data_IF_775905652439
#
_entry.id   IF_775905652439
#
_cell.length_a   1.000
_cell.length_b   1.000
_cell.length_c   1.000
_cell.angle_alpha   90.00
_cell.angle_beta   90.00
_cell.angle_gamma   90.00
#
_symmetry.space_group_name_H-M   'P 1'
#
loop_
_entity.id
_entity.type
_entity.pdbx_description
1 polymer ?
#
# COMPACT_ATOMS: atom_id res chain seq x y z
N UNK A 1 61.02 24.57 -9.15
CA UNK A 1 59.82 22.99 -9.29
C UNK A 1 58.62 22.66 -8.10
N UNK A 2 58.82 23.12 -7.04
CA UNK A 2 57.67 23.35 -6.05
C UNK A 2 56.31 23.27 -6.44
N UNK A 3 56.11 25.20 -7.08
CA UNK A 3 54.81 25.12 -7.24
C UNK A 3 53.79 24.10 -8.45
N UNK A 4 54.43 23.51 -8.85
CA UNK A 4 54.23 23.26 -10.01
C UNK A 4 53.43 21.15 -9.61
N UNK A 5 54.02 21.14 -8.18
CA UNK A 5 53.84 19.57 -7.69
C UNK A 5 52.65 20.19 -6.90
N UNK A 6 52.81 21.08 -6.04
CA UNK A 6 51.66 21.52 -5.31
C UNK A 6 50.51 21.49 -6.01
N UNK A 7 50.11 22.20 -7.32
CA UNK A 7 49.07 22.53 -8.47
C UNK A 7 48.88 20.92 -8.44
N UNK A 8 49.75 19.86 -9.10
CA UNK A 8 49.29 18.67 -9.27
C UNK A 8 48.55 17.49 -8.45
N UNK A 9 48.96 17.93 -7.11
CA UNK A 9 48.72 17.28 -5.59
C UNK A 9 47.39 17.93 -5.70
N UNK A 10 46.69 19.48 -5.72
CA UNK A 10 45.78 20.52 -5.36
C UNK A 10 44.69 19.58 -6.53
N UNK A 11 45.18 18.79 -7.59
CA UNK A 11 44.27 18.94 -8.80
C UNK A 11 43.97 17.02 -8.57
N UNK A 12 44.95 16.61 -8.18
CA UNK A 12 44.48 15.00 -7.86
C UNK A 12 43.50 14.80 -6.59
N UNK A 13 43.62 16.10 -5.69
CA UNK A 13 42.70 15.80 -4.49
C UNK A 13 41.50 16.43 -4.72
N UNK A 14 41.58 16.83 -5.88
CA UNK A 14 40.52 17.69 -6.34
C UNK A 14 39.39 16.29 -7.63
N UNK A 15 40.17 15.51 -8.20
CA UNK A 15 39.57 14.64 -8.62
C UNK A 15 39.00 13.42 -7.69
N UNK A 16 39.83 13.10 -6.62
CA UNK A 16 39.18 12.55 -5.69
C UNK A 16 38.27 12.77 -5.02
N UNK A 17 37.53 13.92 -5.07
CA UNK A 17 36.36 14.49 -4.71
C UNK A 17 34.86 14.06 -5.49
N UNK A 18 35.43 13.93 -6.85
CA UNK A 18 34.24 13.51 -7.97
C UNK A 18 34.42 11.59 -7.97
N UNK A 19 34.51 11.48 -6.90
CA UNK A 19 33.69 9.73 -6.65
C UNK A 19 32.12 10.03 -6.34
N UNK A 20 31.73 9.83 -8.00
CA UNK A 20 30.63 9.57 -8.34
C UNK A 20 29.74 8.91 -7.06
N UNK A 21 28.95 9.77 -6.80
CA UNK A 21 27.77 9.17 -5.64
C UNK A 21 27.64 7.91 -5.82
N UNK A 22 28.08 6.55 -5.94
CA UNK A 22 26.90 5.67 -6.24
C UNK A 22 25.36 5.91 -5.10
N UNK A 23 23.84 5.66 -6.41
CA UNK A 23 22.92 5.93 -5.79
C UNK A 23 22.56 4.24 -5.23
N UNK A 24 22.70 3.88 -3.76
CA UNK A 24 22.13 2.97 -3.27
C UNK A 24 20.19 2.95 -2.46
N UNK A 25 20.44 1.57 -3.71
CA UNK A 25 19.03 0.93 -4.07
C UNK A 25 18.62 -0.31 -2.97
N UNK A 26 18.00 -0.13 -2.31
CA UNK A 26 17.43 -0.95 -1.45
C UNK A 26 16.18 -1.49 -1.92
N UNK A 27 16.39 -2.85 -2.63
CA UNK A 27 15.35 -3.61 -3.21
C UNK A 27 14.25 -4.73 -2.07
N UNK A 28 13.33 -4.05 -2.10
CA UNK A 28 12.55 -5.16 -1.08
C UNK A 28 11.45 -5.75 -2.00
N UNK A 29 10.42 -6.60 -1.54
CA UNK A 29 8.99 -7.26 -1.80
C UNK A 29 7.85 -6.29 -1.49
N UNK A 30 7.12 -6.90 -2.69
CA UNK A 30 5.69 -5.80 -2.86
C UNK A 30 5.01 -6.22 -1.29
N UNK A 31 5.17 -5.78 -0.27
CA UNK A 31 4.54 -5.82 0.84
C UNK A 31 4.69 -4.54 1.55
N UNK A 32 4.09 -3.97 2.89
CA UNK A 32 4.17 -3.43 3.96
C UNK A 32 5.20 -3.58 4.48
N UNK A 33 5.68 -4.96 5.01
CA UNK A 33 6.56 -5.49 5.87
C UNK A 33 8.10 -5.35 4.99
N UNK A 34 7.96 -5.79 3.88
CA UNK A 34 9.39 -5.69 3.02
C UNK A 34 9.63 -4.13 2.83
N UNK A 35 8.73 -3.35 2.65
CA UNK A 35 8.78 -1.29 2.49
C UNK A 35 9.36 -0.88 4.28
N UNK A 36 8.74 -1.27 5.05
CA UNK A 36 9.04 -1.18 6.10
C UNK A 36 10.41 -1.56 6.91
N UNK A 37 10.49 -2.57 5.98
CA UNK A 37 12.10 -3.27 6.87
C UNK A 37 13.28 -2.82 6.13
N UNK A 38 12.69 -2.42 4.62
CA UNK A 38 14.17 -1.52 3.98
C UNK A 38 13.84 0.27 4.25
N UNK A 39 13.05 0.91 4.91
CA UNK A 39 13.18 2.05 5.37
C UNK A 39 13.96 2.24 6.88
N UNK A 40 13.71 0.82 7.54
CA UNK A 40 14.69 0.42 8.75
C UNK A 40 16.44 0.55 7.95
N UNK A 41 16.30 -0.44 7.43
CA UNK A 41 17.87 -0.16 6.80
C UNK A 41 18.37 0.68 5.87
N UNK A 42 17.50 1.50 5.70
CA UNK A 42 18.11 3.15 5.07
C UNK A 42 18.22 3.89 6.10
N UNK A 43 17.53 3.72 6.92
CA UNK A 43 18.43 4.52 8.25
C UNK A 43 19.64 4.01 8.77
N UNK A 44 19.76 3.13 9.07
CA UNK A 44 21.06 2.14 9.20
C UNK A 44 22.50 3.04 8.48
N UNK A 45 21.81 2.42 7.35
CA UNK A 45 23.00 2.94 5.98
C UNK A 45 23.15 4.41 6.40
N UNK A 46 21.93 5.43 5.98
CA UNK A 46 22.41 6.64 5.98
C UNK A 46 23.06 7.40 7.52
N UNK A 47 23.18 6.43 8.64
CA UNK A 47 23.88 6.87 9.94
C UNK A 47 25.03 6.43 9.57
N UNK A 48 25.35 5.18 9.05
CA UNK A 48 26.79 4.42 8.92
C UNK A 48 27.53 5.34 7.66
N UNK A 49 26.53 6.63 6.87
CA UNK A 49 27.47 7.13 5.95
C UNK A 49 28.11 8.37 6.31
N UNK A 50 29.05 9.23 6.78
CA UNK A 50 29.25 10.38 6.91
C UNK A 50 28.34 11.61 5.85
N UNK A 51 27.51 11.22 5.16
CA UNK A 51 27.17 12.05 3.94
C UNK A 51 25.81 12.83 4.28
N UNK A 52 25.35 13.99 4.17
CA UNK A 52 24.16 14.22 4.46
C UNK A 52 23.42 13.32 3.22
N UNK A 53 22.02 12.90 3.86
CA UNK A 53 21.27 12.50 3.23
C UNK A 53 20.67 13.67 1.81
N UNK A 54 20.73 13.43 0.86
CA UNK A 54 19.98 13.58 -0.48
C UNK A 54 20.51 12.86 -1.44
N UNK A 55 19.21 12.16 -1.77
CA UNK A 55 19.30 11.78 -3.42
C UNK A 55 19.86 10.00 -3.69
N UNK A 56 20.56 9.93 -2.27
CA UNK A 56 21.87 8.61 -2.59
C UNK A 56 21.14 7.35 -2.52
N UNK A 57 19.89 7.35 -1.53
CA UNK A 57 18.93 6.12 -1.35
C UNK A 57 17.65 5.71 -1.49
N UNK A 58 17.51 4.86 -2.78
CA UNK A 58 16.30 4.91 -2.58
C UNK A 58 15.71 3.41 -2.64
N UNK A 59 14.60 3.22 -2.36
CA UNK A 59 13.51 1.93 -1.99
C UNK A 59 13.27 1.60 -3.37
N UNK A 60 13.61 0.67 -4.10
CA UNK A 60 12.81 -0.07 -5.19
C UNK A 60 11.69 -1.29 -4.44
N UNK A 61 10.31 -1.35 -5.35
CA UNK A 61 9.52 -2.41 -4.47
C UNK A 61 9.70 -2.95 -5.85
N UNK A 62 9.66 -4.53 -5.58
CA UNK A 62 9.22 -6.04 -6.53
C UNK A 62 10.75 -5.54 -7.24
N UNK A 63 11.03 -6.64 -8.17
CA UNK A 63 11.50 -7.12 -9.27
C UNK A 63 11.91 -5.80 -10.57
N UNK A 64 11.85 -5.03 -9.92
CA UNK A 64 11.71 -3.62 -10.94
C UNK A 64 13.57 -3.59 -11.67
N UNK A 65 13.46 -3.01 -12.81
CA UNK A 65 14.78 -3.09 -13.89
C UNK A 65 16.54 -2.35 -12.86
N UNK A 66 17.03 -3.22 -12.91
CA UNK A 66 18.65 -3.07 -12.45
C UNK A 66 18.89 -2.10 -13.23
N UNK A 67 19.32 -0.37 -12.33
CA UNK A 67 20.16 0.54 -12.78
C UNK A 67 21.62 0.38 -12.61
N UNK A 68 22.35 0.87 -14.07
CA UNK A 68 23.69 0.60 -14.54
C UNK A 68 24.35 1.29 -13.24
N UNK A 69 24.07 2.35 -12.43
CA UNK A 69 25.27 2.87 -11.79
C UNK A 69 24.58 3.23 -10.20
N UNK A 70 23.74 2.26 -9.91
CA UNK A 70 23.44 1.93 -8.82
C UNK A 70 24.15 1.08 -7.88
N UNK A 71 23.94 0.46 -6.49
CA UNK A 71 24.95 -0.64 -5.78
C UNK A 71 23.36 -1.39 -5.21
N UNK A 72 22.69 -2.24 -5.69
CA UNK A 72 21.63 -2.65 -5.24
C UNK A 72 22.35 -3.57 -4.39
N UNK A 73 21.17 -3.57 -3.31
CA UNK A 73 20.98 -4.08 -2.18
C UNK A 73 19.58 -5.23 -2.27
N UNK A 74 19.66 -6.26 -2.05
CA UNK A 74 18.43 -6.86 -1.48
C UNK A 74 17.77 -7.05 0.09
N UNK A 75 16.71 -6.64 0.47
CA UNK A 75 16.26 -6.48 1.60
C UNK A 75 15.15 -7.67 2.16
N UNK A 76 15.62 -8.45 2.83
CA UNK A 76 14.60 -9.60 3.27
C UNK A 76 13.63 -8.99 4.63
N UNK A 77 12.23 -9.47 4.33
CA UNK A 77 11.77 -8.99 5.66
C UNK A 77 12.10 -9.60 7.05
N UNK A 78 11.81 -8.64 8.12
CA UNK A 78 12.45 -8.73 9.34
C UNK A 78 11.32 -8.19 10.22
N UNK A 79 10.31 -8.66 10.69
CA UNK A 79 9.11 -8.20 11.82
C UNK A 79 9.55 -7.91 12.80
N UNK A 80 11.15 -7.66 13.66
CA UNK A 80 11.79 -7.04 14.77
C UNK A 80 11.81 -5.27 14.10
N UNK A 81 12.33 -5.25 12.81
CA UNK A 81 12.77 -3.63 12.19
C UNK A 81 11.65 -3.72 11.72
N UNK A 82 10.01 -3.88 11.12
CA UNK A 82 9.12 -3.20 10.95
C UNK A 82 8.76 -2.87 12.57
N UNK A 83 8.73 -3.98 13.10
CA UNK A 83 7.77 -2.62 14.11
C UNK A 83 8.55 -1.88 14.97
N UNK A 84 9.80 -2.08 14.73
CA UNK A 84 11.07 -0.49 15.49
C UNK A 84 10.40 0.63 14.46
N UNK A 85 10.21 0.43 13.08
CA UNK A 85 9.90 1.42 11.98
C UNK A 85 8.60 1.96 12.75
N UNK A 86 7.60 1.12 13.01
CA UNK A 86 6.23 1.54 13.20
C UNK A 86 6.08 2.50 14.51
N UNK A 87 6.74 1.66 15.50
CA UNK A 87 6.92 2.39 16.84
C UNK A 87 7.47 3.67 16.73
N UNK A 88 8.42 3.91 16.17
CA UNK A 88 9.44 4.92 15.76
C UNK A 88 8.39 6.10 15.66
N UNK A 89 7.99 5.68 14.32
CA UNK A 89 7.16 6.87 13.62
C UNK A 89 5.80 7.27 14.40
N UNK A 90 5.03 6.00 15.27
CA UNK A 90 4.38 6.92 15.97
C UNK A 90 4.50 8.00 17.18
N UNK A 91 5.26 7.15 17.73
CA UNK A 91 5.88 7.89 19.03
C UNK A 91 6.29 8.89 18.40
N UNK A 92 7.64 9.52 17.92
CA UNK A 92 8.08 10.49 17.00
C UNK A 92 6.93 11.52 16.36
N UNK A 93 6.43 10.93 14.98
CA UNK A 93 5.28 11.88 14.58
C UNK A 93 3.75 11.85 14.67
N UNK A 94 3.41 10.79 15.13
CA UNK A 94 2.33 10.88 15.34
C UNK A 94 1.07 9.95 15.17
N UNK A 95 0.25 9.15 15.81
CA UNK A 95 -0.54 8.04 14.79
C UNK A 95 -1.27 8.43 13.63
N UNK A 96 -1.82 10.03 13.34
CA UNK A 96 -2.36 10.22 12.43
C UNK A 96 -0.97 10.67 11.33
N UNK A 97 -0.09 10.36 11.41
CA UNK A 97 0.76 10.54 10.35
C UNK A 97 1.58 9.74 10.24
N UNK A 98 1.10 8.48 10.86
CA UNK A 98 1.67 7.14 10.39
C UNK A 98 0.35 6.22 9.60
N UNK A 99 -1.15 6.73 10.25
CA UNK A 99 -2.11 6.69 9.04
C UNK A 99 -1.99 7.09 7.28
N UNK A 100 -1.53 8.54 7.32
CA UNK A 100 -1.19 8.84 6.25
C UNK A 100 -0.20 8.13 5.31
N UNK A 101 0.80 7.99 6.00
CA UNK A 101 1.72 7.06 5.80
C UNK A 101 1.67 5.61 5.22
N UNK A 102 1.25 5.13 5.84
CA UNK A 102 0.19 3.71 5.63
C UNK A 102 -0.18 3.46 4.72
N UNK A 103 -1.61 4.43 4.16
CA UNK A 103 -1.98 4.65 3.38
C UNK A 103 -1.10 5.03 1.86
N UNK A 104 -0.49 6.21 1.72
CA UNK A 104 0.80 6.04 0.93
C UNK A 104 1.43 4.87 0.44
N UNK A 105 1.78 4.24 1.29
CA UNK A 105 2.52 2.91 1.24
C UNK A 105 1.58 2.15 0.71
N UNK A 106 0.56 1.89 0.95
CA UNK A 106 -0.42 0.86 0.20
C UNK A 106 -0.96 1.46 -1.41
N UNK A 107 -0.59 2.55 -2.28
CA UNK A 107 -0.73 2.51 -3.54
C UNK A 107 0.19 2.28 -4.07
N UNK A 108 0.02 2.02 -5.63
CA UNK A 108 0.91 1.39 -6.77
C UNK A 108 2.03 1.43 -7.01
N UNK A 109 1.72 2.88 -7.50
CA UNK A 109 3.07 3.45 -8.23
C UNK A 109 4.63 3.23 -7.66
N UNK A 110 5.57 3.13 -8.15
CA UNK A 110 6.60 2.48 -7.86
C UNK A 110 7.61 3.40 -6.88
N UNK A 111 7.24 4.57 -6.97
CA UNK A 111 7.70 5.95 -5.70
C UNK A 111 7.52 6.02 -4.76
N UNK A 112 6.40 5.17 -3.97
CA UNK A 112 5.72 5.25 -3.21
C UNK A 112 6.56 5.37 -1.91
N UNK A 113 7.64 3.95 -1.97
CA UNK A 113 8.32 3.78 -0.59
C UNK A 113 9.95 4.86 -0.46
N UNK A 114 9.81 5.39 -1.51
CA UNK A 114 11.10 6.26 -1.52
C UNK A 114 10.80 7.78 -1.25
N UNK A 115 9.49 7.64 -1.60
CA UNK A 115 8.52 9.14 -1.33
C UNK A 115 8.68 9.21 -0.07
N UNK A 116 8.00 8.31 0.62
CA UNK A 116 8.05 7.94 1.83
C UNK A 116 9.11 7.72 2.86
N UNK A 117 10.03 7.77 2.05
CA UNK A 117 11.32 7.73 3.17
C UNK A 117 12.00 9.24 3.16
N UNK A 118 11.97 10.06 1.67
CA UNK A 118 12.30 11.14 1.97
C UNK A 118 11.27 11.88 2.90
N UNK A 119 9.78 11.63 3.09
CA UNK A 119 9.53 12.30 3.78
C UNK A 119 9.63 12.16 5.43
N UNK A 120 9.72 10.84 5.31
CA UNK A 120 10.69 10.40 7.27
C UNK A 120 11.90 11.17 7.24
N UNK A 121 12.88 11.62 6.39
CA UNK A 121 14.19 11.89 6.91
C UNK A 121 13.46 13.28 7.12
N UNK A 122 12.98 14.40 6.62
CA UNK A 122 12.60 15.38 6.67
C UNK A 122 12.11 15.60 8.21
N UNK A 123 10.54 14.79 7.97
CA UNK A 123 10.03 14.51 9.41
C UNK A 123 11.15 14.70 10.79
N UNK A 124 12.01 13.63 10.57
CA UNK A 124 12.54 13.69 12.00
C UNK A 124 13.38 14.58 11.92
N UNK A 125 14.01 15.25 11.35
CA UNK A 125 14.79 16.57 11.05
C UNK A 125 13.70 17.83 11.99
N UNK A 126 12.40 17.81 11.25
CA UNK A 126 11.76 19.16 11.39
C UNK A 126 11.06 18.67 12.56
N UNK A 127 10.77 17.92 13.18
CA UNK A 127 9.39 17.40 13.54
C UNK A 127 8.25 17.40 13.20
N UNK A 128 6.99 17.75 13.83
CA UNK A 128 5.53 17.49 13.17
C UNK A 128 5.18 18.52 12.36
N UNK A 129 5.47 19.53 12.30
CA UNK A 129 5.61 20.88 11.31
C UNK A 129 5.83 20.42 10.31
N UNK A 130 5.93 19.37 9.73
CA UNK A 130 6.41 19.00 8.17
C UNK A 130 5.25 18.47 7.85
N UNK A 131 4.02 17.79 8.29
CA UNK A 131 3.03 17.54 7.56
C UNK A 131 2.38 18.69 7.31
N UNK A 132 2.23 19.89 7.41
CA UNK A 132 1.21 20.96 7.28
C UNK A 132 2.41 21.86 6.34
N UNK A 133 3.44 20.89 5.49
CA UNK A 133 4.44 22.22 4.81
C UNK A 133 4.30 21.46 3.50
N UNK A 134 2.94 21.83 3.02
CA UNK A 134 2.83 21.67 2.17
C UNK A 134 3.49 22.11 0.56
N UNK A 135 4.46 22.84 0.55
CA UNK A 135 5.89 23.33 -0.01
C UNK A 135 6.66 22.38 -0.25
N UNK A 136 6.77 21.53 0.42
CA UNK A 136 7.62 20.10 0.41
C UNK A 136 7.03 19.12 -0.54
N UNK A 137 7.90 18.69 -1.46
CA UNK A 137 7.47 18.20 -2.91
C UNK A 137 7.31 16.61 -2.42
N UNK A 138 8.52 16.12 -1.33
CA UNK A 138 7.80 14.91 -0.60
C UNK A 138 6.28 14.92 0.41
N UNK A 139 6.12 15.52 1.18
CA UNK A 139 4.81 16.28 2.10
C UNK A 139 3.80 15.93 0.71
N UNK A 140 3.86 16.73 0.14
CA UNK A 140 2.48 16.75 -1.35
C UNK A 140 2.58 15.46 -2.18
N UNK A 141 3.68 14.59 -2.36
CA UNK A 141 3.70 13.38 -2.79
C UNK A 141 3.18 12.37 -1.89
N UNK A 142 3.50 12.60 -0.66
CA UNK A 142 2.38 11.51 0.30
C UNK A 142 1.20 11.87 0.12
N UNK A 143 0.47 13.45 0.34
CA UNK A 143 -0.93 13.28 0.57
C UNK A 143 -1.58 13.23 -1.23
N UNK A 144 -0.74 13.03 -1.93
CA UNK A 144 -1.43 13.18 -3.49
C UNK A 144 -1.60 10.96 -3.11
N UNK A 145 -0.56 10.83 -2.79
CA UNK A 145 -1.05 9.36 -2.68
C UNK A 145 -1.45 8.20 -1.98
N UNK A 146 -1.61 8.78 -0.66
CA UNK A 146 -2.88 8.48 0.34
C UNK A 146 -4.30 9.39 -0.19
N UNK A 147 -4.67 10.40 -1.08
CA UNK A 147 -5.67 11.04 -1.31
C UNK A 147 -6.12 9.86 -2.38
N UNK A 148 -5.58 9.53 -3.48
CA UNK A 148 -5.57 8.36 -4.26
C UNK A 148 -6.37 7.00 -3.52
N UNK A 149 -5.74 6.81 -2.35
CA UNK A 149 -5.99 5.08 -2.03
C UNK A 149 -7.06 5.48 -1.38
N UNK A 150 -7.75 6.64 -0.24
CA UNK A 150 -8.48 6.96 0.17
C UNK A 150 -10.01 6.85 -0.71
N UNK A 151 -10.01 7.38 -2.11
CA UNK A 151 -10.62 7.71 -2.74
C UNK A 151 -11.09 6.00 -3.60
N UNK A 152 -10.27 5.50 -3.18
CA UNK A 152 -10.52 4.11 -4.14
C UNK A 152 -10.93 3.05 -2.92
N UNK A 153 -10.38 3.39 -1.40
CA UNK A 153 -11.40 3.04 -0.57
C UNK A 153 -12.76 3.05 -0.24
N UNK A 154 -13.11 4.28 -0.72
CA UNK A 154 -14.52 4.81 -0.55
C UNK A 154 -15.05 4.27 -1.47
N UNK A 155 -14.75 3.58 -2.79
CA UNK A 155 -15.29 3.64 -3.50
C UNK A 155 -15.74 2.25 -3.53
N UNK A 156 -14.71 1.30 -2.93
CA UNK A 156 -15.12 -0.12 -2.38
C UNK A 156 -15.95 -0.58 -1.41
N UNK A 157 -15.89 0.58 -0.34
CA UNK A 157 -16.87 0.58 0.71
C UNK A 157 -18.44 0.96 0.09
N UNK A 158 -18.82 1.45 -1.00
CA UNK A 158 -19.85 1.11 -2.15
C UNK A 158 -20.52 0.02 -2.39
N UNK A 159 -19.28 -0.55 -3.31
CA UNK A 159 -19.36 -1.06 -4.55
C UNK A 159 -18.79 -2.72 -3.88
N UNK A 160 -17.99 -3.22 -2.98
CA UNK A 160 -18.01 -4.44 -2.15
C UNK A 160 -18.92 -5.04 -1.93
N UNK A 161 -18.96 -6.50 -2.57
CA UNK A 161 -20.86 -7.36 -2.48
C UNK A 161 -20.07 -8.70 -2.46
N UNK A 162 -20.73 -9.02 -0.65
CA UNK A 162 -20.27 -10.67 -0.11
C UNK A 162 -21.49 -11.23 -0.70
N UNK A 163 -20.88 -12.52 -0.82
CA UNK A 163 -21.82 -13.97 -1.23
C UNK A 163 -21.30 -14.81 -0.40
N UNK A 164 -22.84 -15.56 0.27
CA UNK A 164 -23.07 -16.32 1.16
C UNK A 164 -22.20 -17.67 0.68
N UNK A 165 -21.58 -18.16 1.07
CA UNK A 165 -20.45 -19.59 1.03
C UNK A 165 -20.68 -20.25 2.17
N UNK A 166 -21.16 -21.86 1.28
CA UNK A 166 -21.42 -23.06 2.88
C UNK A 166 -19.84 -23.16 3.11
N UNK A 167 -19.88 -23.34 4.12
CA UNK A 167 -18.55 -24.16 5.02
C UNK A 167 -18.70 -25.26 5.50
N UNK A 168 -17.95 -26.24 5.26
CA UNK A 168 -17.86 -27.47 6.54
C UNK A 168 -17.29 -26.93 7.82
N UNK A 169 -16.33 -26.10 7.31
CA UNK A 169 -15.43 -25.67 8.32
C UNK A 169 -15.77 -24.92 9.72
N UNK A 170 -16.47 -24.29 9.38
CA UNK A 170 -18.01 -23.55 10.34
C UNK A 170 -18.73 -24.07 11.00
N UNK A 171 -18.76 -23.52 12.49
CA UNK A 171 -20.43 -24.22 13.25
C UNK A 171 -21.37 -23.53 12.42
N UNK A 172 -21.13 -22.52 12.32
CA UNK A 172 -22.49 -21.94 11.57
C UNK A 172 -22.69 -22.29 10.18
N UNK A 173 -21.86 -22.85 9.41
CA UNK A 173 -21.67 -23.57 8.07
C UNK A 173 -22.22 -22.63 7.08
N UNK A 174 -21.80 -21.30 7.70
CA UNK A 174 -22.16 -19.83 6.32
C UNK A 174 -20.59 -19.12 6.42
N UNK A 175 -19.73 -18.54 5.52
CA UNK A 175 -19.13 -17.55 5.63
C UNK A 175 -19.19 -16.32 4.46
N UNK A 176 -19.03 -15.43 4.83
CA UNK A 176 -19.67 -14.16 3.65
C UNK A 176 -18.09 -13.95 2.95
N UNK A 177 -18.31 -14.05 1.44
CA UNK A 177 -17.10 -13.87 0.60
C UNK A 177 -17.24 -12.52 -0.13
N UNK A 178 -15.92 -11.57 0.05
CA UNK A 178 -15.95 -10.79 -1.06
C UNK A 178 -14.50 -10.79 -2.00
N UNK A 179 -15.00 -11.09 -3.35
CA UNK A 179 -13.48 -10.71 -4.06
C UNK A 179 -13.36 -9.42 -4.42
N UNK A 180 -12.48 -9.30 -4.43
CA UNK A 180 -12.10 -7.56 -5.18
C UNK A 180 -10.83 -7.50 -5.90
N UNK A 181 -10.42 -6.47 -7.09
CA UNK A 181 -8.93 -6.07 -7.58
C UNK A 181 -9.02 -4.94 -7.80
N UNK A 182 -8.21 -4.55 -6.79
CA UNK A 182 -8.44 -2.94 -6.47
C UNK A 182 -6.92 -2.72 -7.30
N UNK A 183 -6.78 -1.53 -7.59
CA UNK A 183 -5.13 -0.80 -7.87
C UNK A 183 -4.00 -0.86 -7.03
N UNK A 184 -4.55 -0.33 -5.64
CA UNK A 184 -4.10 -0.03 -4.47
C UNK A 184 -3.92 -1.42 -3.93
N UNK A 185 -3.21 -1.64 -2.55
CA UNK A 185 -3.32 -2.27 -1.81
C UNK A 185 -4.57 -2.12 -0.22
N UNK A 186 -5.31 -2.50 -0.67
CA UNK A 186 -6.67 -1.80 0.12
C UNK A 186 -7.23 -2.39 1.51
N UNK A 187 -6.91 -3.76 1.18
CA UNK A 187 -7.04 -5.15 1.77
C UNK A 187 -7.06 -4.73 3.25
N UNK A 188 -6.10 -4.20 3.43
CA UNK A 188 -4.95 -3.86 5.13
C UNK A 188 -6.06 -2.71 5.99
N UNK A 189 -6.12 -1.54 4.67
CA UNK A 189 -6.91 -0.43 5.13
C UNK A 189 -8.31 -0.53 5.11
N UNK A 190 -8.68 -1.90 4.47
CA UNK A 190 -10.58 -1.63 4.75
C UNK A 190 -11.23 -3.03 6.11
N UNK A 191 -10.45 -3.60 6.20
CA UNK A 191 -10.75 -4.94 7.15
C UNK A 191 -11.23 -4.47 7.90
N UNK A 192 -10.93 -3.76 8.90
CA UNK A 192 -11.44 -3.17 10.35
C UNK A 192 -13.03 -1.86 10.54
N UNK A 193 -13.31 -1.48 8.97
CA UNK A 193 -14.41 -0.99 9.00
C UNK A 193 -14.92 -2.28 8.05
N UNK A 194 -15.08 -3.42 8.17
CA UNK A 194 -16.02 -4.22 7.65
C UNK A 194 -16.08 -5.18 9.22
N UNK A 195 -15.19 -5.16 9.77
CA UNK A 195 -15.43 -6.13 11.50
C UNK A 195 -16.05 -4.98 12.02
N UNK A 196 -16.41 -3.77 12.12
CA UNK A 196 -17.20 -2.88 12.61
C UNK A 196 -18.30 -3.08 12.15
N UNK A 197 -18.92 -3.27 11.14
CA UNK A 197 -20.35 -3.14 10.24
C UNK A 197 -20.85 -4.65 10.59
N UNK A 198 -19.76 -5.85 10.49
CA UNK A 198 -20.44 -7.03 10.26
C UNK A 198 -19.62 -7.80 11.70
N UNK A 199 -19.55 -7.44 12.80
CA UNK A 199 -18.74 -7.95 13.87
C UNK A 199 -19.51 -9.28 14.17
N UNK A 200 -21.02 -9.95 13.63
CA UNK A 200 -21.51 -10.86 14.13
C UNK A 200 -21.14 -11.37 13.11
N UNK A 201 -20.88 -11.10 11.79
CA UNK A 201 -20.71 -12.76 10.61
C UNK A 201 -18.86 -13.01 10.57
N UNK A 202 -18.88 -14.03 10.16
CA UNK A 202 -17.58 -14.67 9.30
C UNK A 202 -17.80 -14.27 8.27
N UNK A 203 -16.25 -13.31 7.91
CA UNK A 203 -16.64 -12.89 6.26
C UNK A 203 -14.95 -13.16 5.70
N UNK A 204 -14.77 -13.15 4.77
CA UNK A 204 -13.12 -13.41 4.08
C UNK A 204 -13.39 -12.09 3.00
N UNK A 205 -12.29 -11.04 3.21
CA UNK A 205 -12.29 -10.19 1.68
C UNK A 205 -11.17 -10.55 1.34
N UNK A 206 -10.98 -10.94 -0.01
CA UNK A 206 -9.99 -11.17 -0.68
C UNK A 206 -9.52 -10.74 -2.42
N UNK A 207 -8.33 -10.05 -2.60
CA UNK A 207 -7.57 -9.52 -3.54
C UNK A 207 -6.97 -10.48 -3.99
N UNK A 208 -7.35 -10.71 -5.30
CA UNK A 208 -6.95 -11.50 -6.62
C UNK A 208 -6.02 -10.94 -6.92
N UNK A 209 -5.33 -10.00 -6.78
CA UNK A 209 -4.19 -9.27 -7.71
C UNK A 209 -3.06 -9.66 -6.58
N UNK A 210 -3.38 -9.68 -5.68
CA UNK A 210 -2.22 -9.28 -4.72
C UNK A 210 -2.09 -11.40 -3.92
N UNK A 211 -3.66 -11.98 -4.17
CA UNK A 211 -3.33 -13.35 -2.91
C UNK A 211 -3.39 -12.39 -1.45
N UNK A 212 -3.84 -11.88 -1.88
CA UNK A 212 -4.13 -11.16 0.62
C UNK A 212 -5.59 -11.36 1.01
N UNK A 213 -5.61 -12.01 1.47
CA UNK A 213 -7.03 -11.69 2.17
C UNK A 213 -7.33 -11.55 3.67
N UNK A 214 -8.22 -10.97 4.03
CA UNK A 214 -8.58 -10.02 5.42
C UNK A 214 -9.68 -11.46 5.81
N UNK A 215 -9.25 -11.90 6.83
CA UNK A 215 -10.42 -12.98 7.42
C UNK A 215 -10.61 -12.68 8.53
N UNK A 216 -11.92 -12.68 9.27
CA UNK A 216 -12.86 -12.13 10.28
C UNK A 216 -13.57 -13.24 10.72
N UNK A 217 -12.95 -13.59 11.95
CA UNK A 217 -14.09 -14.24 12.86
C UNK A 217 -14.95 -13.64 13.50
N UNK A 218 -16.29 -13.83 13.71
CA UNK A 218 -17.02 -13.08 14.39
C UNK A 218 -16.44 -13.27 16.13
N UNK A 219 -16.69 -11.93 16.43
CA UNK A 219 -16.25 -11.31 17.49
C UNK A 219 -14.45 -11.19 18.16
N UNK A 220 -14.00 -11.43 16.89
CA UNK A 220 -12.53 -11.68 17.19
C UNK A 220 -11.94 -10.73 16.00
N UNK A 221 -10.87 -10.01 16.36
CA UNK A 221 -9.78 -9.39 15.11
C UNK A 221 -9.79 -9.93 14.15
N UNK A 222 -9.77 -8.64 13.14
CA UNK A 222 -9.77 -9.32 11.88
C UNK A 222 -8.27 -9.73 11.86
N UNK A 223 -8.01 -10.72 10.76
CA UNK A 223 -6.45 -11.02 10.74
C UNK A 223 -6.30 -11.17 9.06
N UNK A 224 -5.02 -10.61 8.83
CA UNK A 224 -4.37 -10.61 7.25
C UNK A 224 -3.60 -12.00 6.97
N UNK A 225 -4.27 -12.60 5.84
CA UNK A 225 -3.56 -13.75 5.45
C UNK A 225 -2.69 -13.38 3.83
N UNK A 226 -1.71 -13.47 3.58
CA UNK A 226 -0.94 -13.89 2.57
C UNK A 226 -0.49 -14.82 1.73
N UNK A 227 -1.17 -14.94 0.32
CA UNK A 227 -0.04 -15.94 -0.62
C UNK A 227 -0.59 -17.23 -0.62
N UNK A 228 -2.03 -17.32 0.21
CA UNK A 228 -2.98 -18.48 -0.32
C UNK A 228 -3.89 -17.89 -1.08
N UNK A 229 -4.29 -19.20 -2.24
CA UNK A 229 -5.17 -18.81 -3.35
C UNK A 229 -6.90 -19.79 -2.68
N UNK A 230 -7.58 -18.46 -2.92
CA UNK A 230 -8.88 -18.81 -2.22
C UNK A 230 -9.89 -19.77 -3.20
N UNK A 231 -10.28 -21.00 -3.00
CA UNK A 231 -10.86 -21.83 -3.50
C UNK A 231 -12.22 -21.90 -3.55
N UNK A 232 -13.32 -21.21 -4.22
CA UNK A 232 -14.49 -20.97 -3.89
C UNK A 232 -15.15 -22.43 -4.39
N UNK A 233 -16.35 -22.88 -3.54
CA UNK A 233 -17.03 -23.94 -4.10
C UNK A 233 -17.83 -23.60 -5.58
N UNK A 234 -17.39 -24.71 -6.28
CA UNK A 234 -18.63 -24.09 -7.78
C UNK A 234 -19.83 -24.99 -7.67
N UNK A 235 -20.56 -24.06 -8.47
CA UNK A 235 -22.36 -23.83 -8.00
C UNK A 235 -22.93 -24.12 -6.94
N UNK A 236 -22.63 -22.94 -6.13
CA UNK A 236 -23.31 -22.43 -5.11
C UNK A 236 -24.32 -21.89 -5.55
N UNK A 237 -25.87 -21.66 -5.32
CA UNK A 237 -26.38 -20.17 -5.76
C UNK A 237 -26.80 -19.79 -4.11
N UNK A 238 -26.71 -18.36 -4.14
CA UNK A 238 -26.48 -17.76 -3.37
C UNK A 238 -28.21 -16.86 -3.31
N UNK A 239 -29.18 -17.13 -2.82
CA UNK A 239 -30.62 -17.02 -3.20
C UNK A 239 -30.64 -15.28 -2.68
N UNK A 240 -29.62 -14.89 -1.91
CA UNK A 240 -29.79 -13.09 -1.83
C UNK A 240 -28.86 -12.46 -2.98
N UNK A 241 -27.99 -13.26 -4.21
CA UNK A 241 -27.49 -12.69 -4.94
C UNK A 241 -29.27 -12.29 -6.01
N UNK A 242 -29.95 -13.46 -6.08
CA UNK A 242 -31.09 -13.15 -6.88
C UNK A 242 -31.92 -12.62 -6.79
N UNK A 243 -32.41 -12.27 -5.20
CA UNK A 243 -33.33 -11.49 -4.80
C UNK A 243 -32.11 -9.96 -5.17
N UNK A 244 -31.01 -9.30 -4.70
CA UNK A 244 -30.25 -8.73 -5.27
C UNK A 244 -30.51 -7.55 -6.34
N UNK A 245 -30.40 -8.50 -7.71
CA UNK A 245 -30.38 -9.03 -8.88
C UNK A 245 -32.04 -7.97 -9.35
N UNK A 246 -32.85 -8.56 -8.82
CA UNK A 246 -33.79 -8.83 -8.87
C UNK A 246 -34.54 -7.16 -8.21
N UNK A 247 -34.40 -6.83 -7.58
CA UNK A 247 -34.40 -5.57 -6.75
C UNK A 247 -33.64 -4.28 -7.77
N UNK A 248 -32.53 -4.58 -7.89
CA UNK A 248 -31.78 -3.78 -8.20
C UNK A 248 -32.46 -3.39 -10.04
N UNK A 249 -32.92 -4.27 -10.51
CA UNK A 249 -34.18 -4.21 -12.16
C UNK A 249 -34.75 -3.87 -11.85
N UNK A 250 -35.46 -4.03 -10.87
CA UNK A 250 -37.05 -2.96 -10.61
C UNK A 250 -37.18 -1.47 -9.43
N UNK A 251 -36.10 -1.18 -8.65
CA UNK A 251 -35.85 -0.09 -8.72
C UNK A 251 -35.09 0.61 -9.78
N UNK A 252 -34.92 0.13 -10.66
CA UNK A 252 -34.24 1.21 -12.10
C UNK A 252 -35.01 1.97 -12.39
N UNK A 253 -34.92 3.24 -12.47
CA UNK A 253 -36.10 4.21 -13.01
C UNK A 253 -35.41 5.01 -14.68
N UNK A 254 -36.15 3.89 -15.35
CA UNK A 254 -35.84 3.55 -16.68
C UNK A 254 -35.77 4.76 -17.34
N UNK A 255 -36.38 5.82 -17.19
CA UNK A 255 -35.86 7.25 -17.94
C UNK A 255 -35.28 8.21 -17.33
N UNK A 256 -34.57 7.94 -15.99
CA UNK A 256 -32.89 8.18 -15.80
C UNK A 256 -32.25 7.71 -16.00
N UNK A 257 -32.31 6.21 -16.76
CA UNK A 257 -30.68 5.78 -16.85
C UNK A 257 -29.98 6.45 -17.88
N UNK A 258 -28.57 6.57 -17.20
CA UNK A 258 -27.74 7.50 -17.61
C UNK A 258 -26.12 6.98 -17.41
N UNK A 259 -25.95 5.73 -19.13
CA UNK A 259 -24.78 5.50 -18.95
C UNK A 259 -23.73 6.32 -18.84
N UNK A 260 -23.32 7.31 -19.25
CA UNK A 260 -22.26 8.01 -19.19
C UNK A 260 -22.32 8.72 -17.84
N UNK A 261 -23.19 8.70 -16.80
CA UNK A 261 -22.93 9.24 -15.16
C UNK A 261 -22.60 8.04 -14.34
N UNK A 262 -23.35 7.10 -15.11
CA UNK A 262 -23.10 5.36 -14.44
C UNK A 262 -22.01 5.07 -14.53
N UNK A 263 -20.94 4.93 -15.91
CA UNK A 263 -19.30 4.88 -16.26
C UNK A 263 -18.78 5.76 -15.19
N UNK A 264 -19.30 7.18 -15.29
CA UNK A 264 -18.39 7.96 -14.82
C UNK A 264 -17.96 7.81 -13.40
N UNK A 265 -19.25 7.97 -12.25
CA UNK A 265 -19.55 7.65 -10.74
C UNK A 265 -19.22 5.75 -10.84
N UNK A 266 -19.31 4.49 -10.97
CA UNK A 266 -18.88 3.52 -10.81
C UNK A 266 -18.21 2.80 -12.42
N UNK A 267 -17.06 3.22 -12.37
CA UNK A 267 -16.24 2.32 -13.61
C UNK A 267 -16.40 1.01 -13.79
N UNK A 268 -16.41 0.97 -14.59
CA UNK A 268 -16.72 -0.74 -15.29
C UNK A 268 -15.74 -2.12 -14.59
N UNK A 269 -14.65 -1.75 -14.52
CA UNK A 269 -13.81 -2.23 -13.73
C UNK A 269 -13.83 -2.84 -12.46
N UNK A 270 -15.03 -1.97 -11.63
CA UNK A 270 -15.17 -2.25 -10.04
C UNK A 270 -16.54 -3.06 -10.46
N UNK A 271 -16.70 -3.32 -11.38
CA UNK A 271 -18.13 -4.41 -11.62
C UNK A 271 -18.07 -5.39 -11.44
N UNK A 272 -16.77 -5.86 -11.76
CA UNK A 272 -16.22 -7.38 -11.96
C UNK A 272 -16.94 -8.37 -11.16
N UNK A 273 -16.75 -7.53 -10.10
CA UNK A 273 -17.02 -8.68 -8.70
C UNK A 273 -18.50 -8.23 -7.87
N UNK A 274 -19.46 -7.90 -8.95
CA UNK A 274 -20.95 -7.46 -8.72
C UNK A 274 -22.01 -8.13 -9.03
N UNK A 275 -22.53 -8.54 -8.33
CA UNK A 275 -23.38 -10.23 -8.98
C UNK A 275 -24.39 -9.05 -9.90
N UNK A 276 -24.89 -7.99 -9.88
CA UNK A 276 -26.08 -7.44 -10.46
C UNK A 276 -25.72 -6.66 -11.63
N UNK A 277 -23.86 -7.03 -12.22
CA UNK A 277 -23.60 -6.92 -13.46
C UNK A 277 -23.17 -7.85 -13.95
N UNK A 278 -22.84 -9.36 -13.29
CA UNK A 278 -22.50 -10.86 -13.89
C UNK A 278 -24.16 -10.94 -14.86
N UNK A 279 -23.72 -11.49 -16.42
CA UNK A 279 -24.73 -11.93 -16.93
C UNK A 279 -25.02 -13.34 -16.20
#
# INVERSE_FOLDING_TARGET
MERIGQMQAARCKRREKKRVSRELTLRCEDSLDGIFTAIYDAFVYKNQMERPYTDSIKIAVGDGNLTLFSTDLTVTKDPIKVEKTVQTIQQRLGYSVYETLLEALCHFDDDRASVVLGYLVRAFGCGHSIADDLSDPYVMRVMELARKVNNEIDKFYGFLRFEEVKSQQTQEGTVLVAQVEPKCNLVPLMMEHFADRFPNENFIIYDNNRKVAAVHEKWHACMLVEGQELELPEGQQDYFVELWKQYVATMEIKPRHNEQCQNTLMPKWYRKHMPEFRA
#
